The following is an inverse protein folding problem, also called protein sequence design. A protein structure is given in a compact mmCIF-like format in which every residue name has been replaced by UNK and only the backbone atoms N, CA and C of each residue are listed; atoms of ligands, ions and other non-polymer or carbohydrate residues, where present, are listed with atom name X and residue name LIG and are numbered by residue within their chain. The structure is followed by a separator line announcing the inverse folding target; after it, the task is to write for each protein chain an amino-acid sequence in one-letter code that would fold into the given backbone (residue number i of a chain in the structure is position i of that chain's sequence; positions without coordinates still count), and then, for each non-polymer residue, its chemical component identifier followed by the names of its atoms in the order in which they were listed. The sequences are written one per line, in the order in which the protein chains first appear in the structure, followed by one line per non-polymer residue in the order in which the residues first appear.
data_IF_337718684668
#
_entry.id   IF_337718684668
#
_cell.length_a   1.000
_cell.length_b   1.000
_cell.length_c   1.000
_cell.angle_alpha   90.00
_cell.angle_beta   90.00
_cell.angle_gamma   90.00
#
_symmetry.space_group_name_H-M   'P 1'
#
loop_
_entity.id
_entity.type
_entity.pdbx_description
1 polymer ?
#
# COMPACT_ATOMS: atom_id res chain seq x y z
N UNK A 1 -3.19 32.19 -24.62
CA UNK A 1 -3.66 30.74 -24.52
C UNK A 1 -2.36 29.37 -24.47
N UNK A 2 -1.75 29.94 -25.00
CA UNK A 2 -0.39 29.03 -25.52
C UNK A 2 0.35 28.45 -24.22
N UNK A 3 0.28 29.60 -23.53
CA UNK A 3 1.47 29.62 -22.11
C UNK A 3 0.87 28.43 -20.95
N UNK A 4 -0.80 28.71 -20.86
CA UNK A 4 -1.26 28.44 -19.51
C UNK A 4 -1.40 26.81 -20.17
N UNK A 5 -1.61 26.16 -20.95
CA UNK A 5 -1.60 25.15 -21.70
C UNK A 5 -0.62 24.50 -20.92
N UNK A 6 0.83 25.21 -21.92
CA UNK A 6 2.41 24.67 -21.17
C UNK A 6 2.29 24.38 -19.76
N UNK A 7 1.84 25.73 -18.52
CA UNK A 7 1.87 25.34 -17.19
C UNK A 7 0.91 23.91 -17.07
N UNK A 8 -0.07 23.98 -17.60
CA UNK A 8 -0.93 22.74 -17.05
C UNK A 8 -0.77 21.50 -17.08
N UNK A 9 0.35 21.37 -18.57
CA UNK A 9 0.76 20.35 -19.05
C UNK A 9 2.15 19.76 -18.22
N UNK A 10 2.78 21.03 -17.81
CA UNK A 10 3.83 20.89 -16.64
C UNK A 10 3.25 20.30 -14.95
N UNK A 11 2.52 20.96 -14.28
CA UNK A 11 1.72 20.47 -13.31
C UNK A 11 1.30 18.87 -13.79
N UNK A 12 0.53 18.27 -14.65
CA UNK A 12 0.48 17.39 -14.74
C UNK A 12 1.27 16.30 -14.74
N UNK A 13 2.22 16.38 -15.94
CA UNK A 13 3.52 15.31 -15.26
C UNK A 13 4.43 15.26 -14.31
N UNK A 14 4.47 16.43 -13.12
CA UNK A 14 4.69 16.50 -11.88
C UNK A 14 3.83 15.67 -10.98
N UNK A 15 2.57 15.50 -10.78
CA UNK A 15 1.78 14.64 -10.45
C UNK A 15 1.90 13.42 -10.89
N UNK A 16 2.06 12.67 -11.86
CA UNK A 16 2.45 11.54 -12.57
C UNK A 16 3.66 11.28 -11.79
N UNK A 17 4.53 11.77 -12.11
CA UNK A 17 6.10 11.44 -11.86
C UNK A 17 5.91 11.18 -9.80
N UNK A 18 5.35 11.86 -9.04
CA UNK A 18 5.01 11.91 -8.23
C UNK A 18 4.34 10.53 -7.62
N UNK A 19 3.41 10.46 -8.06
CA UNK A 19 2.66 8.78 -7.99
C UNK A 19 3.42 7.68 -8.07
N UNK A 20 4.38 7.94 -9.21
CA UNK A 20 5.10 7.29 -9.52
C UNK A 20 5.98 6.66 -8.69
N UNK A 21 6.67 7.45 -7.83
CA UNK A 21 7.58 7.35 -6.93
C UNK A 21 7.30 7.05 -5.50
N UNK A 22 5.96 7.75 -5.33
CA UNK A 22 5.11 6.75 -3.98
C UNK A 22 4.72 5.26 -4.46
N UNK A 23 4.58 4.71 -5.46
CA UNK A 23 4.38 3.64 -5.32
C UNK A 23 5.81 2.61 -5.54
N UNK A 24 6.93 3.21 -5.87
CA UNK A 24 8.23 2.38 -5.65
C UNK A 24 8.79 2.68 -4.25
N UNK A 25 8.42 3.75 -3.80
CA UNK A 25 8.87 3.60 -2.39
C UNK A 25 8.05 2.47 -1.45
N UNK A 26 6.81 2.45 -1.54
CA UNK A 26 5.71 1.37 -0.80
C UNK A 26 6.33 -0.11 -1.79
N UNK A 27 6.42 0.04 -2.81
CA UNK A 27 7.90 -1.36 -3.32
C UNK A 27 8.89 -1.44 -2.12
N UNK A 28 9.98 -0.42 -2.34
CA UNK A 28 10.66 -0.83 -1.80
C UNK A 28 10.99 -1.41 -0.09
N UNK A 29 9.63 -0.57 0.74
CA UNK A 29 9.45 -0.79 2.14
C UNK A 29 9.22 -2.38 2.35
N UNK A 30 8.05 -2.75 1.42
CA UNK A 30 7.96 -4.33 1.68
C UNK A 30 9.48 -5.51 0.75
N UNK A 31 9.74 -4.86 -0.30
CA UNK A 31 10.85 -6.37 -0.26
C UNK A 31 11.67 -6.05 0.82
N UNK A 32 12.06 -4.94 1.50
CA UNK A 32 12.86 -4.88 2.49
C UNK A 32 12.23 -5.69 3.96
N UNK A 33 11.25 -5.39 4.10
CA UNK A 33 10.46 -6.38 5.16
C UNK A 33 10.59 -7.64 4.49
N UNK A 34 10.28 -7.74 3.22
CA UNK A 34 10.05 -9.67 2.95
C UNK A 34 11.61 -10.15 3.59
N UNK A 35 12.39 -9.45 3.26
CA UNK A 35 13.97 -10.14 2.92
C UNK A 35 14.72 -10.45 4.36
N UNK A 36 13.06 -9.82 5.55
CA UNK A 36 13.95 -10.26 6.78
C UNK A 36 12.89 -11.45 7.19
N UNK A 37 12.16 -11.63 6.67
CA UNK A 37 10.70 -12.51 7.36
C UNK A 37 11.33 -13.79 8.11
N UNK A 38 12.42 -14.23 7.21
CA UNK A 38 13.23 -15.36 7.81
C UNK A 38 13.44 -15.24 9.46
N UNK A 39 14.10 -14.30 9.37
CA UNK A 39 15.21 -14.04 10.78
C UNK A 39 13.84 -13.46 11.93
N UNK A 40 13.08 -12.68 11.40
CA UNK A 40 11.85 -11.45 12.24
C UNK A 40 10.90 -12.14 12.10
N UNK A 41 10.59 -13.57 11.94
CA UNK A 41 9.38 -14.02 11.18
C UNK A 41 8.26 -13.14 10.59
N UNK A 42 7.14 -13.54 10.11
CA UNK A 42 5.95 -13.42 9.60
C UNK A 42 5.25 -12.47 10.00
N UNK A 43 4.59 -12.34 10.89
CA UNK A 43 3.91 -11.86 12.33
C UNK A 43 4.93 -11.19 13.32
N UNK A 44 4.20 -10.04 13.73
CA UNK A 44 4.65 -9.42 14.92
C UNK A 44 3.48 -8.64 16.09
N UNK A 45 3.96 -8.26 16.74
CA UNK A 45 2.64 -7.81 17.67
C UNK A 45 1.94 -6.71 17.49
N UNK A 46 1.95 -5.87 16.34
CA UNK A 46 1.51 -4.87 15.78
C UNK A 46 0.59 -5.48 14.64
N UNK A 47 0.54 -6.29 13.88
CA UNK A 47 0.25 -7.19 13.03
C UNK A 47 -1.07 -8.05 13.81
N UNK A 48 -0.37 -8.65 14.60
CA UNK A 48 -1.60 -9.38 15.67
C UNK A 48 -2.44 -8.94 16.26
N UNK A 49 -2.09 -7.66 16.57
CA UNK A 49 -3.25 -6.72 17.47
C UNK A 49 -4.56 -6.14 16.67
N UNK A 50 -3.62 -5.71 15.04
CA UNK A 50 -4.68 -5.16 14.02
C UNK A 50 -5.32 -6.18 13.65
N UNK A 51 -5.02 -7.66 13.21
CA UNK A 51 -5.64 -8.97 12.94
C UNK A 51 -6.60 -9.13 13.99
N UNK A 52 -6.57 -9.01 15.68
CA UNK A 52 -7.24 -9.42 16.16
C UNK A 52 -8.75 -8.31 16.62
N UNK A 53 -8.17 -6.93 16.58
CA UNK A 53 -9.25 -5.98 16.26
C UNK A 53 -10.16 -6.46 14.90
N UNK A 54 -9.42 -6.32 13.93
CA UNK A 54 -10.35 -6.48 12.92
C UNK A 54 -11.14 -7.94 12.56
N UNK A 55 -10.80 -9.31 13.58
CA UNK A 55 -11.62 -10.25 13.56
C UNK A 55 -13.12 -9.88 14.31
N UNK A 56 -12.71 -8.76 15.56
CA UNK A 56 -14.06 -8.55 16.03
C UNK A 56 -15.28 -7.82 15.36
N UNK A 57 -14.72 -7.33 14.26
CA UNK A 57 -15.82 -6.32 13.94
C UNK A 57 -15.59 -7.13 12.23
N UNK A 58 -14.95 -7.70 11.64
CA UNK A 58 -14.98 -8.29 10.42
C UNK A 58 -14.76 -9.85 10.49
N UNK A 59 -16.09 -11.01 10.64
CA UNK A 59 -16.16 -12.23 10.91
C UNK A 59 -15.09 -13.06 9.37
N UNK A 60 -15.17 -12.44 8.44
CA UNK A 60 -14.18 -12.98 7.18
C UNK A 60 -12.79 -12.34 7.28
N UNK A 61 -12.46 -11.87 8.20
CA UNK A 61 -10.59 -10.98 8.17
C UNK A 61 -10.00 -11.76 7.85
N UNK A 62 -9.39 -12.14 7.11
CA UNK A 62 -8.37 -13.22 6.62
C UNK A 62 -7.05 -12.34 7.15
N UNK A 63 -6.08 -13.10 7.69
CA UNK A 63 -4.94 -12.61 8.66
C UNK A 63 -4.45 -11.98 7.51
N UNK A 64 -3.39 -10.83 8.24
CA UNK A 64 -2.53 -10.04 7.20
C UNK A 64 -1.17 -10.39 7.98
N UNK A 65 0.11 -10.23 7.35
CA UNK A 65 1.36 -10.48 7.90
C UNK A 65 1.75 -9.57 8.34
N UNK A 66 2.77 -8.84 9.12
CA UNK A 66 3.62 -7.24 9.01
C UNK A 66 3.94 -6.49 7.60
N UNK A 67 4.25 -7.48 6.88
CA UNK A 67 4.94 -7.07 5.53
C UNK A 67 3.36 -6.62 5.01
N UNK A 68 2.32 -7.31 4.93
CA UNK A 68 0.92 -7.12 4.23
C UNK A 68 0.56 -5.42 5.08
N UNK A 69 0.51 -5.54 6.26
CA UNK A 69 0.40 -4.37 7.17
C UNK A 69 0.93 -2.87 6.66
N UNK A 70 2.50 -3.33 6.24
CA UNK A 70 3.39 -2.38 6.15
C UNK A 70 2.95 -1.47 4.88
N UNK A 71 2.82 -2.85 4.11
CA UNK A 71 2.07 -2.00 2.62
C UNK A 71 1.23 -1.56 2.61
N UNK A 72 0.39 -2.23 2.93
CA UNK A 72 -1.04 -1.45 3.33
C UNK A 72 -0.98 0.06 3.80
N UNK A 73 -0.59 -0.13 4.81
CA UNK A 73 0.08 1.68 5.68
C UNK A 73 0.65 2.55 4.59
N UNK A 74 1.80 1.90 3.95
CA UNK A 74 2.29 2.78 3.19
C UNK A 74 1.29 3.32 1.80
N UNK A 75 0.54 2.37 1.33
CA UNK A 75 -0.31 3.02 0.28
C UNK A 75 -1.59 3.77 0.74
N UNK A 76 -1.95 3.36 1.89
CA UNK A 76 -3.01 4.29 2.60
C UNK A 76 -2.52 5.70 2.77
N UNK A 77 -1.55 5.95 3.20
CA UNK A 77 -0.70 7.02 4.13
C UNK A 77 0.15 8.21 2.42
N UNK A 78 0.54 7.41 1.65
CA UNK A 78 1.21 8.35 0.24
C UNK A 78 0.29 8.11 -0.82
N UNK A 79 -0.31 7.41 -1.21
CA UNK A 79 -0.99 7.07 -2.72
C UNK A 79 -2.76 7.63 -2.63
N UNK A 80 -3.07 7.36 -1.22
CA UNK A 80 -4.71 7.48 -0.85
C UNK A 80 -5.33 8.33 0.04
N UNK A 81 -4.33 9.20 0.79
CA UNK A 81 -4.52 9.94 1.78
C UNK A 81 -5.63 9.42 3.09
N UNK A 82 -5.61 7.87 3.18
CA UNK A 82 -6.66 7.38 4.26
C UNK A 82 -6.00 6.91 5.24
N UNK A 83 -6.78 6.64 5.97
CA UNK A 83 -7.22 6.12 7.35
C UNK A 83 -6.97 4.79 7.25
N UNK A 84 -5.86 4.08 8.62
CA UNK A 84 -5.67 2.38 8.42
C UNK A 84 -6.33 2.00 9.58
N UNK A 85 -7.35 1.69 8.88
CA UNK A 85 -9.05 0.88 9.43
C UNK A 85 -9.03 -0.55 8.62
N UNK A 86 -9.54 -1.53 9.04
CA UNK A 86 -9.53 -3.04 8.57
C UNK A 86 -10.11 -2.55 7.09
N UNK A 87 -11.33 -2.12 7.03
CA UNK A 87 -11.87 -1.94 5.52
C UNK A 87 -11.10 -1.65 4.38
N UNK A 88 -10.17 -0.33 4.89
CA UNK A 88 -9.32 0.37 3.80
C UNK A 88 -8.09 -0.39 3.50
N UNK A 89 -7.80 -1.45 4.52
CA UNK A 89 -6.58 -1.85 4.25
C UNK A 89 -6.90 -3.52 3.80
N UNK A 90 -8.30 -4.20 4.16
CA UNK A 90 -8.48 -5.06 3.02
C UNK A 90 -8.14 -4.86 1.48
N UNK A 91 -9.23 -3.52 1.15
CA UNK A 91 -9.12 -2.74 0.01
C UNK A 91 -7.72 -2.49 -0.94
N UNK A 92 -7.26 -1.52 0.11
CA UNK A 92 -5.33 -1.64 -0.54
C UNK A 92 -4.54 -2.85 -0.96
N UNK A 93 -4.77 -3.80 -0.19
CA UNK A 93 -4.41 -5.16 -0.47
C UNK A 93 -4.95 -5.69 -1.72
N UNK A 94 -6.34 -6.27 -1.58
CA UNK A 94 -7.30 -6.78 -2.70
C UNK A 94 -6.50 -6.00 -4.35
N UNK A 95 -6.96 -4.46 -4.24
CA UNK A 95 -6.29 -4.32 -5.53
C UNK A 95 -4.47 -4.49 -6.19
N UNK A 96 -4.02 -4.85 -4.77
CA UNK A 96 -2.51 -5.40 -5.56
C UNK A 96 -2.62 -6.57 -6.07
N UNK A 97 -3.54 -7.57 -5.56
CA UNK A 97 -3.55 -8.65 -6.39
C UNK A 97 -3.36 -8.60 -8.01
N UNK A 98 -4.37 -8.00 -8.20
CA UNK A 98 -4.64 -7.20 -9.89
C UNK A 98 -3.79 -6.50 -10.63
N UNK A 99 -2.89 -5.78 -9.44
CA UNK A 99 -1.99 -4.46 -10.46
C UNK A 99 -0.84 -5.79 -11.02
N UNK A 100 -0.19 -6.59 -9.67
CA UNK A 100 1.08 -7.30 -10.31
C UNK A 100 0.49 -8.38 -10.64
N UNK A 101 -0.48 -8.60 -11.15
CA UNK A 101 -0.81 -9.86 -12.40
C UNK A 101 -1.10 -9.05 -14.12
N UNK A 102 -1.14 -7.50 -14.09
CA UNK A 102 -0.80 -7.34 -15.27
C UNK A 102 0.16 -6.56 -15.33
N UNK A 103 1.28 -6.75 -14.65
CA UNK A 103 2.72 -6.76 -14.71
C UNK A 103 3.48 -7.83 -15.49
N UNK A 104 2.84 -8.60 -15.13
CA UNK A 104 3.53 -10.29 -15.44
C UNK A 104 3.08 -11.05 -16.83
N UNK A 105 2.22 -10.23 -17.49
CA UNK A 105 1.75 -10.54 -18.69
C UNK A 105 2.35 -9.31 -19.76
#
# INVERSE_FOLDING_TARGET
MSKITLFIAFICLFVIVQAQSDRDICRRIVARCESRVVRNGRNNDISNIFNENCRRTQRNWREISRCELAKANCILTLERCNTLSCENVRRALAQLKYQDQIRNI
#
